data_IF_135276666655
#
_entry.id   IF_135276666655
#
_cell.length_a   1.000
_cell.length_b   1.000
_cell.length_c   1.000
_cell.angle_alpha   90.00
_cell.angle_beta   90.00
_cell.angle_gamma   90.00
#
_symmetry.space_group_name_H-M   'P 1'
#
loop_
_entity.id
_entity.type
_entity.pdbx_description
1 polymer ?
#
# COMPACT_ATOMS: atom_id res chain seq x y z
N UNK A 1 31.99 -8.25 -56.19
CA UNK A 1 31.12 -6.89 -55.90
C UNK A 1 29.72 -7.65 -55.37
N UNK A 2 29.96 -7.54 -54.26
CA UNK A 2 28.27 -8.01 -52.76
C UNK A 2 28.28 -9.61 -52.62
N UNK A 3 28.98 -9.98 -51.35
CA UNK A 3 28.55 -10.33 -50.45
C UNK A 3 28.93 -9.61 -49.05
N UNK A 4 28.11 -9.25 -48.04
CA UNK A 4 29.14 -8.68 -46.89
C UNK A 4 27.81 -7.91 -46.15
N UNK A 5 27.06 -8.11 -46.10
CA UNK A 5 26.04 -7.20 -45.42
C UNK A 5 24.39 -8.30 -44.49
N UNK A 6 24.99 -9.94 -44.39
CA UNK A 6 24.22 -10.43 -43.87
C UNK A 6 24.58 -11.17 -42.56
N UNK A 7 25.30 -10.39 -41.96
CA UNK A 7 26.00 -11.00 -40.89
C UNK A 7 25.88 -10.46 -39.48
N UNK A 8 25.96 -8.82 -39.77
CA UNK A 8 25.81 -8.15 -38.77
C UNK A 8 24.54 -7.47 -38.46
N UNK A 9 23.47 -7.86 -39.30
CA UNK A 9 22.04 -7.50 -38.91
C UNK A 9 21.46 -8.72 -37.64
N UNK A 10 21.52 -10.08 -38.37
CA UNK A 10 21.35 -11.27 -37.75
C UNK A 10 22.10 -10.98 -36.25
N UNK A 11 23.25 -10.42 -35.40
CA UNK A 11 23.62 -10.54 -33.78
C UNK A 11 22.47 -9.32 -33.24
N UNK A 12 22.06 -8.02 -34.02
CA UNK A 12 21.65 -7.13 -33.28
C UNK A 12 20.21 -7.57 -33.45
N UNK A 13 19.69 -8.68 -33.77
CA UNK A 13 18.58 -8.52 -33.58
C UNK A 13 18.22 -10.12 -32.46
N UNK A 14 19.15 -10.64 -32.58
CA UNK A 14 19.60 -11.45 -31.31
C UNK A 14 19.65 -10.88 -30.20
N UNK A 15 20.38 -10.06 -29.70
CA UNK A 15 20.69 -9.38 -28.84
C UNK A 15 19.48 -8.82 -27.77
N UNK A 16 18.60 -8.13 -28.86
CA UNK A 16 17.18 -7.87 -28.20
C UNK A 16 16.03 -8.94 -27.68
N UNK A 17 16.40 -9.97 -27.88
CA UNK A 17 15.32 -10.95 -27.12
C UNK A 17 15.86 -11.41 -26.15
N UNK A 18 16.99 -11.01 -25.25
CA UNK A 18 17.14 -11.67 -23.74
C UNK A 18 16.62 -10.65 -22.78
N UNK A 19 16.28 -9.36 -22.86
CA UNK A 19 15.65 -8.39 -21.83
C UNK A 19 14.07 -8.89 -21.70
N UNK A 20 13.69 -10.36 -21.70
CA UNK A 20 12.05 -10.55 -21.06
C UNK A 20 12.34 -11.22 -20.29
N UNK A 21 12.96 -11.19 -18.99
CA UNK A 21 13.04 -12.54 -18.27
C UNK A 21 13.29 -11.91 -16.69
N UNK A 22 12.35 -11.47 -15.97
CA UNK A 22 12.45 -10.97 -14.80
C UNK A 22 11.02 -10.57 -14.25
N UNK A 23 10.04 -11.43 -14.48
CA UNK A 23 8.75 -11.12 -13.44
C UNK A 23 8.90 -12.00 -12.44
N UNK A 24 9.84 -11.49 -11.68
CA UNK A 24 9.16 -11.75 -10.06
C UNK A 24 8.27 -11.78 -9.69
N UNK A 25 7.54 -12.82 -8.83
CA UNK A 25 6.33 -12.59 -7.89
C UNK A 25 6.46 -11.27 -7.21
N UNK A 26 5.89 -10.59 -7.00
CA UNK A 26 5.63 -9.28 -6.31
C UNK A 26 5.09 -9.70 -4.64
N UNK A 27 6.43 -9.95 -3.84
CA UNK A 27 6.43 -10.12 -2.09
C UNK A 27 5.71 -8.95 -1.83
N UNK A 28 4.63 -8.52 -2.83
CA UNK A 28 4.32 -7.21 -1.87
C UNK A 28 2.71 -7.37 -2.41
N UNK A 29 1.76 -7.12 -1.68
CA UNK A 29 0.35 -6.67 -1.64
C UNK A 29 0.50 -4.86 -1.40
N UNK A 30 -0.70 -4.35 -2.43
CA UNK A 30 -0.77 -3.25 -1.78
C UNK A 30 -2.21 -2.68 -2.80
N UNK A 31 -3.18 -2.04 -2.02
CA UNK A 31 -4.21 -1.54 -2.42
C UNK A 31 -4.79 -0.74 -1.58
N UNK A 32 -5.10 0.82 -2.77
CA UNK A 32 -5.59 2.24 -2.07
C UNK A 32 -6.79 2.44 -2.75
N UNK A 33 -7.93 2.78 -1.49
CA UNK A 33 -9.45 2.99 -2.25
C UNK A 33 -8.80 4.57 -2.35
N UNK A 34 -9.83 5.08 -3.56
CA UNK A 34 -9.79 6.70 -3.69
C UNK A 34 -11.34 6.84 -2.59
N UNK A 35 -11.24 7.97 -2.16
CA UNK A 35 -11.96 8.76 -1.21
C UNK A 35 -13.10 9.68 -2.05
N UNK A 36 -14.53 9.34 -1.79
CA UNK A 36 -14.67 10.56 -3.06
C UNK A 36 -14.74 11.78 -2.51
N UNK A 37 -14.96 13.13 -3.44
CA UNK A 37 -14.70 14.04 -3.60
C UNK A 37 -13.21 14.57 -3.08
N UNK A 38 -12.21 14.04 -2.49
CA UNK A 38 -11.03 13.89 -1.31
C UNK A 38 -12.07 14.49 -0.01
N UNK A 39 -12.97 14.01 0.40
CA UNK A 39 -13.79 14.50 1.55
C UNK A 39 -13.96 13.03 2.41
N UNK A 40 -13.51 12.45 3.39
CA UNK A 40 -13.28 11.23 4.01
C UNK A 40 -14.75 10.93 5.16
N UNK A 41 -15.74 11.46 4.42
CA UNK A 41 -17.01 10.81 5.89
C UNK A 41 -16.48 9.36 6.15
N UNK A 42 -17.01 9.47 7.58
CA UNK A 42 -17.05 8.08 8.42
C UNK A 42 -17.54 7.39 8.10
N UNK A 43 -18.68 7.28 6.93
CA UNK A 43 -19.61 5.79 7.04
C UNK A 43 -19.22 5.45 5.63
N UNK A 44 -18.22 5.87 5.01
CA UNK A 44 -17.54 5.61 3.76
C UNK A 44 -16.44 4.74 4.50
N UNK A 45 -16.31 3.77 4.52
CA UNK A 45 -15.24 2.68 5.22
C UNK A 45 -14.58 2.00 4.04
N UNK A 46 -13.07 2.19 3.10
CA UNK A 46 -12.18 1.29 2.35
C UNK A 46 -12.27 -0.06 3.48
N UNK A 47 -12.47 -1.06 2.12
CA UNK A 47 -12.41 -2.49 2.31
C UNK A 47 -11.66 -2.97 1.46
N UNK A 48 -10.81 -3.43 2.51
CA UNK A 48 -9.82 -4.45 1.05
C UNK A 48 -9.81 -5.80 1.90
N UNK A 49 -9.65 -6.67 0.90
CA UNK A 49 -8.80 -7.72 0.64
C UNK A 49 -8.34 -8.14 -0.12
N UNK A 50 -7.54 -9.56 0.33
CA UNK A 50 -6.54 -9.92 -0.41
C UNK A 50 -6.53 -11.40 0.18
N UNK A 51 -6.20 -12.58 -0.55
CA UNK A 51 -5.85 -14.05 -0.48
C UNK A 51 -4.63 -14.64 0.42
N UNK A 52 -4.87 -14.81 1.55
CA UNK A 52 -3.32 -15.51 2.15
C UNK A 52 -3.15 -16.74 1.51
N UNK A 53 -2.24 -17.04 0.55
CA UNK A 53 -1.70 -17.98 -0.01
C UNK A 53 -0.19 -18.98 0.90
N UNK A 54 0.45 -18.04 1.52
CA UNK A 54 1.81 -18.53 1.84
C UNK A 54 1.71 -18.27 3.74
N UNK A 55 1.51 -19.33 4.64
CA UNK A 55 1.58 -19.06 5.83
C UNK A 55 2.66 -19.26 6.37
N UNK A 56 3.98 -19.59 5.52
CA UNK A 56 5.26 -19.95 6.56
C UNK A 56 5.86 -18.74 6.36
N UNK A 57 6.01 -17.70 5.85
CA UNK A 57 6.59 -16.57 5.64
C UNK A 57 6.11 -15.39 6.87
N UNK A 58 7.09 -14.85 7.35
CA UNK A 58 6.76 -13.36 8.21
C UNK A 58 6.02 -12.02 6.90
N UNK A 59 5.41 -10.99 7.57
CA UNK A 59 4.92 -10.23 7.00
C UNK A 59 4.89 -8.49 7.64
N UNK A 60 5.00 -7.53 7.08
CA UNK A 60 4.94 -6.30 7.70
C UNK A 60 3.93 -5.92 6.94
N UNK A 61 3.09 -5.28 7.81
CA UNK A 61 1.47 -4.33 7.44
C UNK A 61 1.57 -3.45 7.51
N UNK A 62 1.02 -2.79 6.92
CA UNK A 62 1.35 -0.82 6.46
C UNK A 62 -0.20 -0.27 6.24
N UNK A 63 -0.46 0.76 6.81
CA UNK A 63 -1.83 1.63 6.59
C UNK A 63 -0.54 2.12 5.62
N UNK A 64 -1.47 2.56 4.16
CA UNK A 64 -1.16 3.53 3.32
C UNK A 64 -2.23 4.53 3.54
N UNK A 65 -1.88 5.60 2.87
CA UNK A 65 -3.05 7.41 3.39
C UNK A 65 -2.18 7.99 2.48
N UNK A 66 -2.92 8.35 1.17
CA UNK A 66 -2.51 9.53 0.84
C UNK A 66 -3.54 11.44 0.77
N UNK A 67 -2.54 12.05 0.66
CA UNK A 67 -3.54 13.80 1.11
C UNK A 67 -2.80 14.49 0.61
N UNK A 68 -3.43 16.02 0.40
CA UNK A 68 -3.07 16.90 -0.05
C UNK A 68 -2.11 17.75 0.95
N UNK A 69 -1.37 18.58 0.62
CA UNK A 69 -0.92 19.77 1.24
C UNK A 69 -1.65 20.38 2.29
N UNK A 70 -2.69 20.67 1.61
CA UNK A 70 -4.11 21.16 2.34
C UNK A 70 -4.86 20.82 3.97
N UNK A 71 -4.31 19.21 3.98
CA UNK A 71 -4.42 19.06 5.40
C UNK A 71 -4.24 19.26 6.49
N UNK A 72 -4.76 20.28 7.25
CA UNK A 72 -4.67 20.51 8.10
C UNK A 72 -4.20 20.03 10.05
N UNK A 73 -4.03 18.90 10.00
CA UNK A 73 -3.54 18.21 10.76
C UNK A 73 -2.19 17.57 10.81
N UNK A 74 -1.52 17.28 12.03
CA UNK A 74 -0.25 16.29 11.73
C UNK A 74 -0.33 14.76 11.83
N UNK A 75 -1.68 14.44 11.91
CA UNK A 75 -2.00 13.08 12.69
C UNK A 75 -3.54 12.72 11.91
N UNK A 76 -3.55 11.48 11.62
CA UNK A 76 -5.21 11.12 11.66
C UNK A 76 -5.30 9.88 12.26
N UNK A 77 -6.68 9.84 13.35
CA UNK A 77 -6.74 8.84 13.74
C UNK A 77 -7.78 7.72 12.98
N UNK A 78 -7.32 6.46 13.43
CA UNK A 78 -8.20 5.39 12.34
C UNK A 78 -8.66 4.30 13.43
N UNK A 79 -9.91 3.52 12.79
CA UNK A 79 -10.32 2.87 13.57
C UNK A 79 -10.08 1.45 12.51
N UNK A 80 -9.36 0.11 12.42
CA UNK A 80 -9.11 -0.29 11.79
C UNK A 80 -9.25 -1.86 12.22
N UNK A 81 -10.29 -2.10 11.70
CA UNK A 81 -11.00 -3.30 11.67
C UNK A 81 -10.35 -4.51 11.07
N UNK A 82 -10.38 -5.52 11.05
CA UNK A 82 -9.48 -6.86 10.05
C UNK A 82 -10.42 -8.22 10.85
N UNK A 83 -10.48 -9.11 10.06
CA UNK A 83 -11.11 -10.45 9.81
C UNK A 83 -9.94 -11.20 9.21
N UNK A 84 -9.34 -12.19 9.66
CA UNK A 84 -8.61 -13.09 9.21
C UNK A 84 -9.36 -14.59 9.05
N UNK A 85 -8.65 -15.65 8.17
CA UNK A 85 -9.27 -16.42 7.54
C UNK A 85 -9.52 -17.25 8.44
N UNK A 86 -10.96 -17.68 9.17
CA UNK A 86 -11.32 -18.78 10.27
C UNK A 86 -11.18 -17.69 11.75
N UNK A 87 -11.25 -16.60 11.87
CA UNK A 87 -10.84 -15.73 12.84
C UNK A 87 -12.26 -14.79 12.97
N UNK A 88 -12.58 -14.10 14.07
CA UNK A 88 -13.17 -13.21 14.49
C UNK A 88 -13.01 -12.01 14.23
N UNK A 89 -14.12 -11.00 13.84
CA UNK A 89 -13.81 -9.66 13.47
C UNK A 89 -12.82 -9.12 14.71
N UNK A 90 -11.42 -8.14 14.68
CA UNK A 90 -11.11 -7.34 15.27
C UNK A 90 -11.20 -6.25 15.09
N UNK A 91 -10.68 -5.10 15.94
CA UNK A 91 -10.60 -3.79 15.58
C UNK A 91 -9.55 -3.44 16.60
N UNK A 92 -8.44 -2.27 16.11
CA UNK A 92 -7.69 -1.68 16.58
C UNK A 92 -7.79 0.03 15.84
N UNK A 93 -7.09 0.78 16.87
CA UNK A 93 -7.42 2.53 17.27
C UNK A 93 -5.58 2.81 16.40
N UNK A 94 -5.49 3.49 15.74
CA UNK A 94 -4.17 3.75 15.11
C UNK A 94 -4.08 5.48 15.05
N UNK A 95 -2.89 5.81 15.55
CA UNK A 95 -2.37 7.12 15.55
C UNK A 95 -1.32 6.80 14.13
N UNK A 96 -1.96 7.61 12.91
CA UNK A 96 -0.94 8.00 11.88
C UNK A 96 -0.26 9.47 12.03
N UNK A 97 1.13 9.46 12.39
CA UNK A 97 1.54 10.89 12.20
C UNK A 97 1.96 11.10 10.81
N UNK A 98 1.34 11.63 9.85
CA UNK A 98 1.50 12.42 9.00
C UNK A 98 2.49 13.45 9.11
N UNK A 99 2.57 14.23 10.10
CA UNK A 99 3.87 15.21 9.87
C UNK A 99 4.70 15.82 11.38
N UNK A 100 6.09 16.10 11.39
CA UNK A 100 6.35 16.49 12.91
C UNK A 100 7.11 18.22 12.26
N UNK A 101 7.03 18.44 13.42
CA UNK A 101 7.89 19.59 13.70
C UNK A 101 9.47 19.79 12.63
N UNK A 102 10.04 19.00 12.64
CA UNK A 102 11.42 18.80 12.46
C UNK A 102 11.34 18.09 10.74
N UNK A 103 10.39 17.39 10.47
CA UNK A 103 10.47 17.05 9.06
C UNK A 103 9.22 17.52 8.31
N UNK A 104 8.46 18.30 8.53
CA UNK A 104 7.07 18.69 8.11
C UNK A 104 6.14 17.33 7.64
N UNK A 105 5.91 17.28 6.57
CA UNK A 105 5.14 16.20 6.31
C UNK A 105 6.09 14.79 6.42
N UNK A 106 4.93 13.50 6.45
CA UNK A 106 6.27 11.99 6.51
C UNK A 106 5.81 11.57 5.13
N UNK A 107 6.86 10.72 4.85
CA UNK A 107 6.39 10.13 3.69
C UNK A 107 7.29 10.68 2.38
N UNK A 108 6.52 10.18 0.69
CA UNK A 108 6.98 11.18 0.23
C UNK A 108 6.22 11.83 -0.51
N UNK A 109 6.74 13.08 -0.91
CA UNK A 109 5.65 13.92 -1.72
C UNK A 109 5.99 13.95 -3.30
N UNK A 110 5.28 14.73 -3.83
CA UNK A 110 5.09 14.98 -5.65
C UNK A 110 4.24 16.19 -5.68
N UNK A 111 4.24 17.18 -5.97
CA UNK A 111 3.61 18.22 -5.56
C UNK A 111 2.73 18.61 -4.27
N UNK A 112 1.49 18.86 -4.93
CA UNK A 112 0.61 19.17 -3.40
C UNK A 112 0.12 17.62 -2.91
N UNK A 113 0.95 16.74 -3.18
CA UNK A 113 0.18 15.38 -3.00
C UNK A 113 1.27 14.87 -2.13
N UNK A 114 1.13 14.08 -0.93
CA UNK A 114 1.89 13.47 0.14
C UNK A 114 1.65 12.18 0.27
N UNK A 115 2.11 10.74 0.46
CA UNK A 115 1.54 9.73 0.20
C UNK A 115 2.45 8.92 1.45
N UNK A 116 1.95 8.57 2.36
CA UNK A 116 2.64 7.91 3.90
C UNK A 116 2.52 5.99 3.92
N UNK A 117 3.36 5.37 4.38
CA UNK A 117 3.23 4.30 4.54
C UNK A 117 3.50 3.67 5.87
N UNK A 118 2.43 4.14 6.69
CA UNK A 118 3.10 3.81 8.42
C UNK A 118 2.91 1.96 8.29
N UNK A 119 3.86 1.69 9.30
CA UNK A 119 4.36 0.18 9.68
C UNK A 119 2.78 0.43 11.16
N UNK A 120 2.07 -0.96 10.68
CA UNK A 120 1.24 -1.11 11.96
C UNK A 120 1.57 -2.06 12.87
N UNK A 121 2.55 -3.24 11.97
CA UNK A 121 2.24 -4.44 12.81
C UNK A 121 4.08 -4.28 13.42
N UNK A 122 3.82 -3.95 14.87
CA UNK A 122 4.73 -3.97 16.20
C UNK A 122 6.19 -5.09 15.96
N UNK A 123 5.95 -6.02 15.30
CA UNK A 123 6.68 -6.97 15.17
C UNK A 123 6.47 -7.70 13.65
N UNK A 124 6.61 -8.18 12.70
CA UNK A 124 6.59 -9.24 11.45
C UNK A 124 5.71 -10.30 11.99
N UNK A 125 4.28 -10.05 11.37
CA UNK A 125 3.08 -10.91 11.27
C UNK A 125 3.59 -12.20 10.47
N UNK A 126 2.75 -13.63 10.79
CA UNK A 126 2.59 -14.50 10.15
C UNK A 126 1.37 -14.76 10.20
N UNK A 127 0.64 -14.88 9.03
CA UNK A 127 -0.74 -15.19 8.77
C UNK A 127 -0.56 -17.02 9.34
N UNK A 128 -1.74 -17.79 10.14
CA UNK A 128 -1.68 -18.69 10.84
C UNK A 128 -2.43 -19.68 9.91
N UNK A 129 -3.31 -19.13 8.64
CA UNK A 129 -3.99 -20.08 7.93
C UNK A 129 -3.95 -19.19 6.42
N UNK A 130 -4.62 -19.89 5.40
CA UNK A 130 -4.86 -19.97 4.11
C UNK A 130 -6.20 -19.18 4.20
N UNK A 131 -6.25 -17.98 3.08
CA UNK A 131 -7.45 -17.82 2.86
C UNK A 131 -7.96 -16.60 2.55
N UNK A 132 -8.88 -16.01 2.57
CA UNK A 132 -9.55 -14.16 2.49
C UNK A 132 -9.49 -13.65 3.84
N UNK A 133 -8.04 -12.37 3.77
CA UNK A 133 -8.11 -11.24 4.71
C UNK A 133 -8.63 -9.97 4.43
N UNK A 134 -9.68 -9.36 5.10
CA UNK A 134 -10.14 -8.07 5.07
C UNK A 134 -9.89 -7.22 6.14
N UNK A 135 -9.54 -6.14 5.72
CA UNK A 135 -9.26 -5.04 6.22
C UNK A 135 -10.29 -3.76 6.07
N UNK A 136 -10.67 -3.06 6.99
CA UNK A 136 -11.62 -2.01 6.79
C UNK A 136 -10.87 -0.56 7.30
N UNK A 137 -11.11 0.37 6.61
CA UNK A 137 -10.42 1.94 7.38
C UNK A 137 -11.93 2.36 7.47
N UNK A 138 -12.05 3.01 8.69
CA UNK A 138 -13.14 4.15 9.24
C UNK A 138 -11.85 5.40 9.79
N UNK A 139 -12.15 6.58 9.81
CA UNK A 139 -11.86 7.63 9.94
C UNK A 139 -12.44 7.55 11.46
N UNK A 140 -11.55 8.32 12.64
CA UNK A 140 -12.18 8.92 13.80
C UNK A 140 -12.05 9.92 14.25
N UNK A 141 -11.73 10.69 13.11
CA UNK A 141 -11.65 12.47 13.20
C UNK A 141 -12.70 13.07 13.84
N UNK A 142 -12.63 14.32 14.77
CA UNK A 142 -13.47 15.00 14.73
C UNK A 142 -14.62 15.34 13.60
N UNK A 143 -13.56 16.10 12.27
CA UNK A 143 -14.27 16.22 11.43
C UNK A 143 -14.98 15.23 10.30
N UNK A 144 -16.52 15.30 10.09
CA UNK A 144 -17.27 14.38 9.09
C UNK A 144 -17.74 15.67 8.11
N UNK A 145 -17.08 15.77 7.01
CA UNK A 145 -16.34 14.82 6.28
C UNK A 145 -15.18 15.32 6.39
N UNK A 146 -13.97 14.78 6.50
CA UNK A 146 -12.84 14.70 6.87
C UNK A 146 -11.94 15.27 5.24
N UNK A 147 -12.00 16.68 5.05
CA UNK A 147 -11.09 16.96 3.65
C UNK A 147 -9.85 16.35 3.59
N UNK A 148 -9.37 16.86 2.16
CA UNK A 148 -8.19 16.88 1.74
C UNK A 148 -7.32 15.22 2.12
N UNK A 149 -8.75 14.18 2.05
CA UNK A 149 -7.91 12.81 1.88
C UNK A 149 -8.31 12.11 0.51
N UNK A 150 -7.34 11.88 -0.18
CA UNK A 150 -7.56 11.14 -1.46
C UNK A 150 -7.50 9.79 -1.63
N UNK A 151 -6.88 8.94 -0.50
CA UNK A 151 -6.85 7.66 -0.62
C UNK A 151 -6.52 7.52 0.55
N UNK A 152 -6.88 5.87 0.81
CA UNK A 152 -6.35 5.28 2.09
C UNK A 152 -6.84 3.50 1.98
N UNK A 153 -5.48 2.47 2.77
CA UNK A 153 -5.50 1.62 1.70
C UNK A 153 -4.07 0.74 2.72
N UNK A 154 -4.38 -0.18 2.63
CA UNK A 154 -3.08 -1.40 3.57
C UNK A 154 -1.93 -2.26 2.48
N UNK A 155 -1.33 -1.97 2.71
CA UNK A 155 0.44 -2.80 2.35
C UNK A 155 0.37 -3.64 2.93
N UNK A 156 0.49 -5.10 2.71
CA UNK A 156 1.37 -6.33 3.03
C UNK A 156 2.51 -6.54 2.67
N UNK A 157 3.61 -6.76 3.26
CA UNK A 157 4.86 -6.81 2.61
C UNK A 157 5.51 -7.91 3.11
N UNK A 158 6.19 -9.16 2.51
CA UNK A 158 7.03 -10.33 2.93
C UNK A 158 7.95 -9.28 3.53
N UNK A 159 8.63 -10.12 4.75
CA UNK A 159 9.86 -9.72 5.46
C UNK A 159 10.77 -10.63 4.77
N UNK A 160 11.77 -10.09 3.53
CA UNK A 160 13.19 -10.54 2.74
C UNK A 160 14.16 -10.72 4.22
N UNK A 161 14.62 -11.87 4.44
CA UNK A 161 16.31 -12.04 4.80
C UNK A 161 16.55 -12.11 4.01
#
# INVERSE_FOLDING_TARGET
MKKGISLFTACIVSSLLFLLGSCKTADTFERNITIPSHEWDRAFRPEISFDITDTASLYNIYITLRHTHAYRYSNIWLNVQFQLPGDTLNSQRVNLLLATNEKGWLGTGMDDIWELRQLITPQPFRFNRRGKATFTLEQIMRDNPLPDILNAGIRVEKVIR
#
